data_IF_910620245198
#
_entry.id   IF_910620245198
#
_cell.length_a   1.000
_cell.length_b   1.000
_cell.length_c   1.000
_cell.angle_alpha   90.00
_cell.angle_beta   90.00
_cell.angle_gamma   90.00
#
_symmetry.space_group_name_H-M   'P 1'
#
loop_
_entity.id
_entity.type
_entity.pdbx_description
1 polymer ?
#
# COMPACT_ATOMS: atom_id res chain seq x y z
N UNK A 1 -15.66 58.74 0.29
CA UNK A 1 -14.65 57.59 -0.11
C UNK A 1 -14.57 56.43 1.11
N UNK A 2 -16.14 56.15 1.36
CA UNK A 2 -16.40 55.18 2.25
C UNK A 2 -16.67 53.89 1.70
N UNK A 3 -17.70 53.93 0.66
CA UNK A 3 -17.60 53.10 -0.27
C UNK A 3 -16.92 51.64 -1.19
N UNK A 4 -15.81 52.00 -1.21
CA UNK A 4 -15.15 51.27 -1.91
C UNK A 4 -14.18 49.89 -0.95
N UNK A 5 -14.85 50.27 0.70
CA UNK A 5 -13.99 49.11 1.27
C UNK A 5 -14.74 48.21 1.70
N UNK A 6 -16.21 48.60 1.37
CA UNK A 6 -17.22 47.32 1.70
C UNK A 6 -17.26 46.69 0.95
N UNK A 7 -16.87 46.39 -0.31
CA UNK A 7 -17.14 45.51 -1.53
C UNK A 7 -15.60 44.55 -1.57
N UNK A 8 -14.82 45.03 -1.25
CA UNK A 8 -13.46 43.87 -1.31
C UNK A 8 -13.80 43.15 0.16
N UNK A 9 -14.33 43.50 1.11
CA UNK A 9 -15.10 42.35 2.50
C UNK A 9 -15.35 41.39 1.99
N UNK A 10 -16.19 41.53 1.49
CA UNK A 10 -17.52 40.71 0.52
C UNK A 10 -17.04 39.86 -0.31
N UNK A 11 -16.14 40.10 -1.10
CA UNK A 11 -15.56 39.32 -1.85
C UNK A 11 -14.39 37.74 -1.34
N UNK A 12 -14.02 38.27 0.10
CA UNK A 12 -13.36 37.39 0.62
C UNK A 12 -13.66 36.44 1.38
N UNK A 13 -15.17 36.83 1.53
CA UNK A 13 -15.54 36.23 2.84
C UNK A 13 -16.72 35.03 1.76
N UNK A 14 -17.15 35.50 0.54
CA UNK A 14 -17.40 34.63 -1.01
C UNK A 14 -16.04 33.46 -0.96
N UNK A 15 -15.63 33.43 -0.98
CA UNK A 15 -13.84 33.14 -1.76
C UNK A 15 -13.69 31.67 -0.09
N UNK A 16 -14.31 32.00 0.56
CA UNK A 16 -14.14 30.99 1.79
C UNK A 16 -15.30 29.95 2.16
N UNK A 17 -16.72 29.78 1.60
CA UNK A 17 -17.78 28.93 1.36
C UNK A 17 -17.71 28.07 0.02
N UNK A 18 -16.67 28.30 -0.42
CA UNK A 18 -16.15 27.33 -2.05
C UNK A 18 -15.12 26.02 -1.76
N UNK A 19 -14.52 26.08 -0.67
CA UNK A 19 -13.48 25.04 -0.22
C UNK A 19 -13.83 23.75 0.75
N UNK A 20 -15.02 23.69 0.34
CA UNK A 20 -15.91 22.71 1.29
C UNK A 20 -16.23 21.21 -0.07
N UNK A 21 -14.96 21.40 -0.69
CA UNK A 21 -15.76 20.36 -1.57
C UNK A 21 -15.25 18.57 -0.78
N UNK A 22 -15.87 18.11 -0.25
CA UNK A 22 -15.74 16.81 -0.33
C UNK A 22 -14.76 15.79 -1.14
N UNK A 23 -13.69 16.18 -1.00
CA UNK A 23 -12.65 15.56 -1.72
C UNK A 23 -12.23 14.07 -1.99
N UNK A 24 -13.21 13.15 -2.62
CA UNK A 24 -12.81 11.93 -2.54
C UNK A 24 -11.74 12.10 -3.79
N UNK A 25 -10.50 11.36 -3.71
CA UNK A 25 -9.95 10.99 -4.64
C UNK A 25 -10.06 9.34 -5.13
N UNK A 26 -10.35 9.00 -6.46
CA UNK A 26 -10.41 8.15 -6.89
C UNK A 26 -9.44 7.88 -7.88
N UNK A 27 -9.08 6.45 -7.70
CA UNK A 27 -7.80 6.18 -8.47
C UNK A 27 -8.26 4.51 -9.41
N UNK A 28 -7.57 4.46 -10.30
CA UNK A 28 -8.17 3.06 -10.94
C UNK A 28 -6.37 2.33 -11.16
N UNK A 29 -6.16 1.63 -10.49
CA UNK A 29 -5.06 0.78 -10.56
C UNK A 29 -5.25 -0.72 -12.01
N UNK A 30 -4.54 -1.12 -12.47
CA UNK A 30 -4.56 -2.22 -13.46
C UNK A 30 -2.83 -2.14 -13.87
N UNK A 31 -3.11 -3.72 -13.89
CA UNK A 31 -2.06 -4.65 -14.42
C UNK A 31 -2.64 -5.43 -15.39
N UNK A 32 -1.83 -6.61 -16.39
CA UNK A 32 -2.36 -7.74 -16.58
C UNK A 32 -3.36 -8.53 -16.45
N UNK A 33 -3.19 -8.35 -15.14
CA UNK A 33 -4.28 -9.82 -14.82
C UNK A 33 -5.08 -8.93 -13.21
N UNK A 34 -5.46 -8.05 -13.26
CA UNK A 34 -5.52 -7.70 -11.82
C UNK A 34 -6.27 -6.00 -12.10
N UNK A 35 -7.03 -5.51 -11.64
CA UNK A 35 -8.07 -4.50 -11.40
C UNK A 35 -8.72 -3.99 -10.30
N UNK A 36 -8.44 -2.92 -9.41
CA UNK A 36 -9.24 -2.04 -8.49
C UNK A 36 -9.67 -0.67 -8.84
N UNK A 37 -10.25 -0.41 -8.63
CA UNK A 37 -10.59 0.72 -7.89
C UNK A 37 -10.42 1.21 -6.69
N UNK A 38 -9.69 1.97 -6.26
CA UNK A 38 -9.55 2.77 -4.95
C UNK A 38 -10.07 3.82 -4.78
N UNK A 39 -10.91 4.39 -3.55
CA UNK A 39 -11.44 5.66 -3.35
C UNK A 39 -11.08 5.96 -2.10
N UNK A 40 -10.78 7.05 -2.04
CA UNK A 40 -10.18 7.85 -0.33
C UNK A 40 -11.03 8.62 -0.25
N UNK A 41 -12.11 8.78 1.11
CA UNK A 41 -12.86 9.50 1.55
C UNK A 41 -12.13 10.47 2.31
N UNK A 42 -12.40 11.52 3.00
CA UNK A 42 -12.42 12.95 3.51
C UNK A 42 -11.42 12.72 4.57
N UNK A 43 -11.25 11.66 5.54
CA UNK A 43 -10.61 11.61 6.15
C UNK A 43 -9.29 10.38 5.38
N UNK A 44 -8.97 10.33 4.38
CA UNK A 44 -8.06 9.86 3.51
C UNK A 44 -8.04 8.07 3.59
N UNK A 45 -8.96 7.32 4.29
CA UNK A 45 -9.19 6.20 4.16
C UNK A 45 -9.83 5.58 3.17
N UNK A 46 -8.97 4.67 2.71
CA UNK A 46 -9.21 4.27 1.17
C UNK A 46 -10.24 2.89 1.23
N UNK A 47 -11.26 3.15 0.25
CA UNK A 47 -12.61 2.11 0.23
C UNK A 47 -12.13 1.22 -1.42
N UNK A 48 -11.17 0.09 -1.20
CA UNK A 48 -10.82 -0.93 -2.13
C UNK A 48 -12.07 -1.70 -2.77
N UNK A 49 -12.38 -1.35 -4.42
CA UNK A 49 -13.25 -2.16 -5.06
C UNK A 49 -12.61 -2.95 -5.96
N UNK A 50 -12.91 -4.54 -6.10
CA UNK A 50 -12.57 -5.30 -7.21
C UNK A 50 -13.51 -6.41 -7.49
N UNK A 51 -13.48 -6.77 -8.52
CA UNK A 51 -14.69 -7.25 -9.03
C UNK A 51 -14.65 -9.06 -8.38
N UNK A 52 -13.20 -9.69 -8.37
CA UNK A 52 -12.66 -11.03 -7.43
C UNK A 52 -12.16 -10.13 -6.20
N UNK A 53 -11.87 -11.10 -5.10
CA UNK A 53 -11.27 -10.85 -3.98
C UNK A 53 -9.91 -10.78 -4.29
N UNK A 54 -8.90 -11.24 -5.62
CA UNK A 54 -7.84 -11.10 -5.65
C UNK A 54 -7.63 -9.57 -6.28
N UNK A 55 -8.46 -8.71 -7.02
CA UNK A 55 -8.82 -7.76 -7.59
C UNK A 55 -8.39 -6.79 -6.34
N UNK A 56 -9.59 -6.82 -5.31
CA UNK A 56 -10.01 -6.37 -4.16
C UNK A 56 -8.24 -6.08 -3.25
N UNK A 57 -7.36 -7.69 -3.28
CA UNK A 57 -6.38 -7.61 -2.43
C UNK A 57 -5.44 -6.86 -3.00
N UNK A 58 -5.07 -7.10 -4.92
CA UNK A 58 -4.56 -5.90 -5.42
C UNK A 58 -4.55 -4.48 -5.34
N UNK A 59 -5.57 -3.48 -4.96
CA UNK A 59 -5.80 -2.68 -4.64
C UNK A 59 -5.31 -2.76 -3.03
N UNK A 60 -5.74 -2.93 -2.09
CA UNK A 60 -5.00 -3.15 -0.80
C UNK A 60 -4.04 -3.01 -0.57
N UNK A 61 -3.27 -3.81 -1.41
CA UNK A 61 -1.83 -4.00 -1.32
C UNK A 61 -0.76 -2.47 -1.91
N UNK A 62 -1.73 -2.29 -3.06
CA UNK A 62 -1.10 -0.68 -3.52
C UNK A 62 -1.64 0.61 -2.58
N UNK A 63 -2.33 0.34 -1.79
CA UNK A 63 -2.87 1.41 -0.95
C UNK A 63 -2.24 1.18 0.20
N UNK A 64 -1.97 0.30 0.45
CA UNK A 64 -0.84 0.32 1.96
C UNK A 64 0.61 0.54 1.21
N UNK A 65 0.71 0.11 0.03
CA UNK A 65 2.21 1.02 -0.51
C UNK A 65 2.12 2.30 -0.43
N UNK A 66 0.85 3.17 -0.72
CA UNK A 66 0.82 4.34 -0.87
C UNK A 66 1.42 5.10 0.65
N UNK A 67 0.44 4.47 1.59
CA UNK A 67 0.28 4.67 2.81
C UNK A 67 1.99 4.59 3.80
N UNK A 68 2.25 3.54 3.55
CA UNK A 68 4.00 3.76 4.56
C UNK A 68 4.52 2.01 3.70
N UNK A 69 4.90 2.19 2.59
CA UNK A 69 6.06 1.02 2.05
C UNK A 69 7.06 1.09 2.60
N UNK A 70 7.58 2.01 3.62
CA UNK A 70 8.73 1.90 4.15
C UNK A 70 8.86 0.41 5.10
N UNK A 71 7.46 0.36 6.08
CA UNK A 71 6.76 -0.43 7.43
C UNK A 71 7.21 -2.23 6.23
N UNK A 72 6.10 -1.80 4.77
CA UNK A 72 5.98 -2.79 4.16
C UNK A 72 7.81 -3.74 3.85
N UNK A 73 8.16 -3.40 3.44
CA UNK A 73 9.60 -3.10 2.89
C UNK A 73 10.62 -3.88 4.42
N UNK A 74 10.35 -3.33 5.47
CA UNK A 74 10.42 -4.14 6.69
C UNK A 74 10.01 -5.32 7.08
N UNK A 75 8.81 -5.53 7.17
CA UNK A 75 7.78 -6.51 6.97
C UNK A 75 8.62 -7.50 6.23
N UNK A 76 8.73 -7.48 4.63
CA UNK A 76 9.23 -8.54 3.83
C UNK A 76 10.61 -8.98 4.49
N UNK A 77 11.31 -8.11 4.91
CA UNK A 77 12.55 -8.47 5.41
C UNK A 77 12.84 -9.48 6.30
N UNK A 78 11.49 -8.84 7.33
CA UNK A 78 11.49 -9.66 8.80
C UNK A 78 10.98 -11.42 8.50
N UNK A 79 9.88 -11.46 7.90
CA UNK A 79 9.60 -12.37 7.05
C UNK A 79 10.36 -13.16 6.43
N UNK A 80 11.53 -13.26 5.59
CA UNK A 80 12.10 -13.52 5.10
C UNK A 80 13.82 -13.89 6.23
N UNK A 81 13.64 -13.63 7.17
CA UNK A 81 15.05 -13.70 7.91
C UNK A 81 16.08 -12.45 7.53
N UNK A 82 15.80 -12.02 7.14
CA UNK A 82 16.75 -10.81 6.62
C UNK A 82 16.33 -9.51 7.35
N UNK A 83 15.83 -9.25 8.06
CA UNK A 83 15.76 -7.95 8.96
C UNK A 83 17.06 -6.90 9.53
N UNK A 84 18.26 -8.01 9.86
CA UNK A 84 19.26 -7.23 9.84
C UNK A 84 20.59 -7.09 8.54
N UNK A 85 19.59 -7.14 7.63
CA UNK A 85 20.17 -6.11 6.26
C UNK A 85 19.81 -4.93 6.23
N UNK A 86 18.72 -4.77 7.09
CA UNK A 86 18.14 -3.18 7.03
C UNK A 86 18.77 -2.67 8.62
N UNK A 87 18.81 -3.16 9.59
CA UNK A 87 18.79 -2.85 10.76
C UNK A 87 19.99 -3.36 11.30
N UNK A 88 20.97 -3.01 11.66
CA UNK A 88 22.22 -3.43 12.94
C UNK A 88 21.92 -2.95 14.15
N UNK A 89 20.56 -3.74 14.58
CA UNK A 89 20.92 -4.72 15.84
C UNK A 89 20.11 -6.10 16.50
N UNK A 90 20.49 -6.08 17.41
CA UNK A 90 20.17 -7.75 18.30
C UNK A 90 18.76 -7.67 17.65
N UNK A 91 18.02 -7.31 17.96
CA UNK A 91 16.45 -7.70 17.68
C UNK A 91 16.38 -8.42 15.84
N UNK A 92 16.88 -7.56 15.14
CA UNK A 92 16.80 -8.24 14.00
C UNK A 92 17.52 -9.10 13.88
N UNK A 93 18.65 -9.76 13.96
CA UNK A 93 19.58 -11.00 14.11
C UNK A 93 18.71 -12.13 15.23
N UNK A 94 17.64 -11.76 16.14
CA UNK A 94 17.26 -12.74 16.92
C UNK A 94 15.81 -12.97 16.10
N UNK A 95 15.33 -12.02 15.11
CA UNK A 95 13.96 -12.16 14.10
C UNK A 95 14.81 -13.11 13.50
N UNK A 96 15.70 -12.70 12.62
CA UNK A 96 16.73 -13.52 11.56
C UNK A 96 17.05 -15.35 11.79
N UNK A 97 17.53 -15.30 12.81
CA UNK A 97 17.87 -16.36 13.52
C UNK A 97 16.85 -17.53 13.86
N UNK A 98 15.75 -16.89 14.32
CA UNK A 98 14.44 -17.49 14.79
C UNK A 98 13.50 -17.69 13.10
N UNK A 99 13.47 -16.93 12.37
CA UNK A 99 12.94 -17.47 10.89
C UNK A 99 13.88 -18.48 10.16
N UNK A 100 14.79 -18.09 10.39
CA UNK A 100 15.74 -19.55 9.63
C UNK A 100 15.71 -20.69 10.49
N UNK A 101 16.04 -20.47 11.83
CA UNK A 101 15.79 -22.14 12.85
C UNK A 101 14.39 -22.92 12.13
N UNK A 102 13.54 -21.98 12.15
CA UNK A 102 12.35 -23.02 12.56
C UNK A 102 11.90 -23.13 10.88
N UNK A 103 12.83 -22.74 9.91
CA UNK A 103 12.55 -23.19 8.64
C UNK A 103 11.00 -22.70 7.83
N UNK A 104 10.53 -21.91 8.52
CA UNK A 104 9.55 -20.88 8.08
C UNK A 104 9.43 -21.17 6.31
N UNK A 105 10.17 -20.93 5.53
CA UNK A 105 10.45 -20.69 4.28
C UNK A 105 10.21 -21.91 3.18
N UNK A 106 11.18 -23.42 4.12
CA UNK A 106 11.35 -24.49 3.54
C UNK A 106 9.37 -25.24 3.79
N UNK A 107 8.70 -24.92 5.02
CA UNK A 107 7.52 -25.59 5.08
C UNK A 107 6.61 -24.62 4.13
N UNK A 108 7.03 -23.41 3.86
CA UNK A 108 6.13 -22.87 2.88
C UNK A 108 6.10 -23.64 1.37
N UNK A 109 7.25 -24.03 0.95
CA UNK A 109 7.88 -24.27 -0.40
C UNK A 109 7.21 -25.25 -0.82
N UNK A 110 7.30 -26.28 0.44
CA UNK A 110 6.95 -27.63 0.66
C UNK A 110 5.26 -28.07 0.41
N UNK A 111 4.55 -27.38 0.81
CA UNK A 111 2.97 -27.07 0.83
C UNK A 111 2.50 -26.37 -0.03
N UNK A 112 2.90 -24.80 -0.31
CA UNK A 112 2.00 -24.67 -0.82
C UNK A 112 1.34 -25.00 -2.31
N UNK A 113 2.13 -25.45 -3.03
CA UNK A 113 1.14 -25.68 -4.64
C UNK A 113 -0.05 -27.17 -3.93
N UNK A 114 0.55 -27.84 -2.99
CA UNK A 114 -0.66 -28.98 -2.63
C UNK A 114 -1.56 -28.80 -1.12
N UNK A 115 -1.21 -27.65 -0.57
CA UNK A 115 -2.27 -27.89 0.36
C UNK A 115 -2.79 -26.38 0.27
N UNK A 116 -2.71 -25.07 -0.15
CA UNK A 116 -2.93 -23.98 -0.08
C UNK A 116 -4.02 -24.09 -1.23
N UNK A 117 -5.33 -23.72 -1.12
CA UNK A 117 -6.71 -23.56 -2.27
C UNK A 117 -6.14 -21.98 -3.27
N UNK A 118 -6.52 -22.34 -4.30
CA UNK A 118 -6.08 -21.69 -5.97
C UNK A 118 -6.98 -20.58 -5.30
N UNK A 119 -7.80 -20.08 -5.02
CA UNK A 119 -8.35 -18.72 -4.68
C UNK A 119 -7.62 -18.48 -4.18
N UNK A 120 -6.83 -18.67 -2.52
CA UNK A 120 -6.21 -17.88 -1.76
C UNK A 120 -4.83 -17.78 -2.39
N UNK A 121 -4.24 -18.34 -3.06
CA UNK A 121 -3.12 -18.38 -4.04
C UNK A 121 -3.38 -17.12 -5.00
N UNK A 122 -5.11 -16.84 -5.18
CA UNK A 122 -4.57 -15.69 -6.30
C UNK A 122 -4.51 -14.51 -5.51
N UNK A 123 -5.59 -14.53 -4.52
CA UNK A 123 -5.48 -13.49 -3.69
C UNK A 123 -4.12 -12.88 -2.83
N UNK A 124 -3.24 -13.90 -2.86
CA UNK A 124 -1.99 -13.62 -2.13
C UNK A 124 -0.74 -13.39 -3.54
N UNK A 125 -1.39 -13.88 -4.97
CA UNK A 125 -0.54 -12.67 -6.23
C UNK A 125 -1.22 -11.52 -6.57
N UNK A 126 -2.59 -11.51 -6.45
CA UNK A 126 -3.44 -9.87 -6.23
C UNK A 126 -2.51 -9.13 -5.46
N UNK A 127 -2.01 -9.43 -4.11
CA UNK A 127 -1.53 -8.91 -3.14
C UNK A 127 0.07 -8.13 -3.78
N UNK A 128 0.98 -9.08 -3.91
CA UNK A 128 1.94 -9.13 -4.41
C UNK A 128 2.08 -8.21 -5.81
N UNK A 129 1.51 -8.92 -6.74
CA UNK A 129 0.92 -7.61 -7.59
C UNK A 129 0.83 -6.21 -7.38
N UNK A 130 0.05 -6.09 -6.09
CA UNK A 130 -0.15 -4.39 -6.29
C UNK A 130 1.26 -3.95 -5.62
N UNK A 131 1.78 -4.71 -4.48
CA UNK A 131 2.65 -3.49 -4.20
C UNK A 131 3.85 -3.68 -5.62
N UNK A 132 3.79 -4.58 -6.22
CA UNK A 132 4.79 -4.48 -7.13
C UNK A 132 4.14 -3.22 -8.36
N UNK A 133 3.41 -3.12 -8.67
CA UNK A 133 2.81 -2.19 -9.67
C UNK A 133 2.66 -0.50 -8.25
N UNK A 134 3.09 -0.97 -7.13
CA UNK A 134 3.23 0.81 -6.55
C UNK A 134 4.67 0.92 -6.52
N UNK A 135 5.76 -0.37 -6.89
CA UNK A 135 6.74 0.00 -7.04
C UNK A 135 7.19 0.36 -8.05
N UNK A 136 6.86 -0.26 -9.43
CA UNK A 136 6.49 0.59 -10.81
C UNK A 136 5.73 1.93 -11.17
N UNK A 137 4.78 2.48 -10.43
CA UNK A 137 4.57 3.81 -10.44
C UNK A 137 5.70 5.17 -9.55
N UNK A 138 5.88 3.71 -8.66
CA UNK A 138 7.17 4.53 -7.28
C UNK A 138 8.56 4.78 -7.33
N UNK A 139 9.26 4.39 -8.46
CA UNK A 139 10.57 3.89 -8.40
C UNK A 139 11.58 4.64 -7.42
N UNK A 140 11.62 5.66 -7.33
CA UNK A 140 12.34 6.29 -6.27
C UNK A 140 12.34 6.39 -4.81
N UNK A 141 10.70 5.63 -4.33
CA UNK A 141 9.94 4.64 -3.11
C UNK A 141 11.48 3.16 -2.48
N UNK A 142 11.60 2.47 -4.09
CA UNK A 142 12.80 1.32 -3.71
C UNK A 142 13.55 1.38 -2.53
N UNK A 143 14.07 0.93 -1.77
CA UNK A 143 15.06 0.71 -0.89
C UNK A 143 16.46 0.01 -1.68
N UNK A 144 17.48 0.85 -1.50
CA UNK A 144 18.46 0.04 -2.17
C UNK A 144 18.92 -1.47 -1.28
N UNK A 145 18.96 -2.61 -2.61
CA UNK A 145 19.01 -3.86 -2.05
C UNK A 145 17.78 -4.73 -2.13
N UNK A 146 16.68 -4.10 -2.55
CA UNK A 146 15.42 -4.37 -3.20
C UNK A 146 15.39 -4.56 -4.55
N UNK A 147 16.49 -5.50 -4.81
CA UNK A 147 16.61 -5.78 -6.35
C UNK A 147 15.57 -7.00 -6.75
#
# INVERSE_FOLDING_TARGET
>A
MVKMKFLFFFQIITSFIFASGNYSETVLITDSIFTAEIIRDQWGVPHIYGQRDADASFGLAYAHSDDDFETIQDVIYALRGDLSMLHSSRDAAVNDYYVHSMNFWGMIEDRYENEIPEDVKLLCKGYAAGINKFLLDNPSKKRKGFE
#
